data_IF_838094964539
#
_entry.id   IF_838094964539
#
_cell.length_a   1.000
_cell.length_b   1.000
_cell.length_c   1.000
_cell.angle_alpha   90.00
_cell.angle_beta   90.00
_cell.angle_gamma   90.00
#
_symmetry.space_group_name_H-M   'P 1'
#
loop_
_entity.id
_entity.type
_entity.pdbx_description
1 polymer ?
#
# COMPACT_ATOMS: atom_id res chain seq x y z
N UNK A 1 -33.08 -14.24 4.12
CA UNK A 1 -32.75 -15.79 4.31
C UNK A 1 -32.10 -16.28 4.68
N UNK A 2 -30.57 -15.48 3.43
CA UNK A 2 -29.30 -16.09 3.26
C UNK A 2 -28.04 -16.08 4.80
N UNK A 3 -28.40 -14.63 5.47
CA UNK A 3 -27.34 -14.38 6.29
C UNK A 3 -27.90 -15.49 7.43
N UNK A 4 -28.84 -15.98 7.89
CA UNK A 4 -29.11 -16.83 8.82
C UNK A 4 -28.98 -18.31 8.79
N UNK A 5 -29.00 -18.19 7.18
CA UNK A 5 -28.47 -19.86 6.77
C UNK A 5 -27.23 -19.93 7.11
N UNK A 6 -26.17 -18.92 6.27
CA UNK A 6 -24.62 -18.96 6.51
C UNK A 6 -24.37 -18.91 8.30
N UNK A 7 -25.28 -17.97 8.99
CA UNK A 7 -24.97 -18.07 10.28
C UNK A 7 -24.57 -19.02 11.22
N UNK A 8 -25.83 -19.88 10.94
CA UNK A 8 -26.00 -21.49 11.17
C UNK A 8 -24.84 -22.30 10.91
N UNK A 9 -24.69 -22.39 9.61
CA UNK A 9 -23.49 -23.06 9.08
C UNK A 9 -21.90 -22.63 9.79
N UNK A 10 -21.33 -21.66 9.93
CA UNK A 10 -20.50 -20.96 10.66
C UNK A 10 -20.74 -21.33 12.09
N UNK A 11 -22.07 -21.38 12.87
CA UNK A 11 -21.83 -22.07 14.10
C UNK A 11 -21.28 -23.79 13.78
N UNK A 12 -22.02 -24.38 12.96
CA UNK A 12 -21.70 -25.75 12.78
C UNK A 12 -19.98 -25.95 13.38
N UNK A 13 -19.02 -25.20 12.25
CA UNK A 13 -17.99 -25.28 12.27
C UNK A 13 -17.15 -25.08 13.31
N UNK A 14 -17.05 -23.87 14.24
CA UNK A 14 -16.83 -23.21 14.66
C UNK A 14 -17.37 -22.23 15.47
N UNK A 15 -18.57 -23.11 16.74
CA UNK A 15 -19.05 -22.07 17.17
C UNK A 15 -19.79 -20.84 17.05
N UNK A 16 -19.68 -20.22 18.47
CA UNK A 16 -20.29 -19.27 18.49
C UNK A 16 -19.44 -17.82 17.85
N UNK A 17 -17.71 -17.85 17.68
CA UNK A 17 -17.49 -17.02 16.47
C UNK A 17 -17.88 -17.38 15.42
N UNK A 18 -17.63 -18.09 14.70
CA UNK A 18 -18.52 -18.56 13.69
C UNK A 18 -19.66 -18.76 12.95
N UNK A 19 -20.79 -18.32 14.44
CA UNK A 19 -21.98 -17.95 14.09
C UNK A 19 -21.87 -16.69 13.34
N UNK A 20 -21.25 -15.89 14.18
CA UNK A 20 -20.87 -14.35 14.16
C UNK A 20 -20.23 -14.18 12.42
N UNK A 21 -19.47 -14.97 11.77
CA UNK A 21 -18.97 -14.61 10.62
C UNK A 21 -19.49 -15.29 9.61
N UNK A 22 -20.73 -15.99 10.20
CA UNK A 22 -21.83 -16.81 8.78
C UNK A 22 -22.77 -15.73 8.86
N UNK A 23 -23.28 -15.25 9.86
CA UNK A 23 -24.14 -14.13 9.85
C UNK A 23 -23.39 -13.05 9.02
N UNK A 24 -22.29 -12.28 9.09
CA UNK A 24 -21.97 -11.31 8.43
C UNK A 24 -21.42 -11.62 6.76
N UNK A 25 -21.28 -12.85 6.81
CA UNK A 25 -20.90 -13.28 5.23
C UNK A 25 -21.87 -13.31 4.24
N UNK A 26 -23.24 -14.04 4.85
CA UNK A 26 -24.73 -14.27 4.85
C UNK A 26 -25.13 -12.86 4.05
N UNK A 27 -25.03 -11.58 5.31
CA UNK A 27 -25.64 -10.65 5.08
C UNK A 27 -25.36 -9.82 4.20
N UNK A 28 -23.78 -10.11 3.58
CA UNK A 28 -23.05 -9.58 2.82
C UNK A 28 -23.56 -10.01 1.01
N UNK A 29 -24.06 -11.50 1.03
CA UNK A 29 -24.17 -11.53 -0.36
C UNK A 29 -25.60 -11.18 -0.52
N UNK A 30 -26.62 -10.96 0.51
CA UNK A 30 -28.00 -10.29 0.29
C UNK A 30 -27.77 -8.74 0.33
N UNK A 31 -26.68 -8.15 0.28
CA UNK A 31 -26.82 -7.11 0.12
C UNK A 31 -25.89 -6.37 -1.49
N UNK A 32 -25.07 -7.34 -1.82
CA UNK A 32 -24.36 -7.65 -3.51
C UNK A 32 -25.71 -7.54 -3.99
N UNK A 33 -26.66 -8.07 -4.08
CA UNK A 33 -27.98 -8.15 -4.94
C UNK A 33 -28.69 -7.13 -5.01
N UNK A 34 -28.60 -5.51 -4.07
CA UNK A 34 -29.24 -4.30 -4.27
C UNK A 34 -28.02 -3.07 -4.12
N UNK A 35 -27.88 -3.05 -5.47
CA UNK A 35 -26.44 -2.12 -5.95
C UNK A 35 -26.33 -0.29 -5.87
N UNK A 36 -25.62 -0.23 -5.62
CA UNK A 36 -24.84 1.46 -6.09
C UNK A 36 -25.26 2.64 -5.10
N UNK A 37 -24.29 3.39 -4.62
CA UNK A 37 -24.05 4.62 -4.97
C UNK A 37 -23.02 5.49 -3.86
N UNK A 38 -22.21 6.25 -3.66
CA UNK A 38 -21.32 6.77 -3.22
C UNK A 38 -21.46 7.56 -2.06
N UNK A 39 -20.05 7.05 -1.29
CA UNK A 39 -20.81 7.73 0.35
C UNK A 39 -19.48 7.95 0.85
N UNK A 40 -18.48 8.20 0.69
CA UNK A 40 -16.96 8.66 1.26
C UNK A 40 -17.02 10.35 1.51
N UNK A 41 -18.04 10.96 1.01
CA UNK A 41 -18.65 12.54 1.66
C UNK A 41 -18.96 12.66 2.61
N UNK A 42 -19.52 11.72 3.25
CA UNK A 42 -20.53 12.15 4.81
C UNK A 42 -20.25 11.99 5.83
N UNK A 43 -18.84 11.77 6.51
CA UNK A 43 -18.16 11.71 8.17
C UNK A 43 -17.23 12.06 8.11
N UNK A 44 -16.00 12.15 7.62
CA UNK A 44 -14.94 12.51 7.89
C UNK A 44 -14.36 13.59 7.43
N UNK A 45 -14.43 15.26 8.06
CA UNK A 45 -14.44 16.63 7.99
C UNK A 45 -12.59 16.26 7.19
N UNK A 46 -12.56 16.96 5.77
CA UNK A 46 -11.41 16.93 5.25
C UNK A 46 -10.39 17.96 6.22
N UNK A 47 -10.47 18.00 7.36
CA UNK A 47 -9.87 19.02 8.50
C UNK A 47 -9.70 18.11 9.42
N UNK A 48 -9.68 16.65 9.57
CA UNK A 48 -8.98 15.87 10.27
C UNK A 48 -7.43 15.85 10.23
N UNK A 49 -6.83 16.12 10.66
CA UNK A 49 -5.24 15.71 10.77
C UNK A 49 -4.86 14.85 10.46
N UNK A 50 -5.87 13.30 10.77
CA UNK A 50 -5.40 11.86 10.26
C UNK A 50 -5.60 11.44 9.22
N UNK A 51 -6.20 12.18 7.93
CA UNK A 51 -6.88 11.95 6.80
C UNK A 51 -5.98 11.09 6.13
N UNK A 52 -4.56 11.94 6.03
CA UNK A 52 -3.59 11.02 5.61
C UNK A 52 -3.33 9.06 5.82
N UNK A 53 -3.55 9.50 7.30
CA UNK A 53 -3.60 8.22 8.01
C UNK A 53 -4.20 6.88 7.61
N UNK A 54 -5.81 7.82 7.78
CA UNK A 54 -6.84 6.97 7.77
C UNK A 54 -6.85 6.03 6.17
N UNK A 55 -6.34 7.05 5.49
CA UNK A 55 -6.67 6.93 3.83
C UNK A 55 -5.57 5.64 3.40
N UNK A 56 -4.31 6.03 4.22
CA UNK A 56 -3.39 5.01 3.82
C UNK A 56 -3.82 3.36 4.49
N UNK A 57 -4.24 3.55 5.62
CA UNK A 57 -4.72 2.44 6.37
C UNK A 57 -5.84 1.93 5.34
N UNK A 58 -7.09 2.74 4.66
CA UNK A 58 -7.69 2.16 3.48
C UNK A 58 -6.99 1.54 2.35
N UNK A 59 -6.50 2.44 1.82
CA UNK A 59 -5.26 1.42 0.66
C UNK A 59 -4.60 0.51 0.83
N UNK A 60 -4.09 0.43 2.33
CA UNK A 60 -3.66 -1.07 2.59
C UNK A 60 -4.58 -2.42 2.71
N UNK A 61 -5.91 -1.65 3.63
CA UNK A 61 -6.76 -2.74 3.63
C UNK A 61 -7.58 -3.14 2.06
N UNK A 62 -7.23 -2.47 1.43
CA UNK A 62 -7.84 -3.00 0.05
C UNK A 62 -6.99 -3.62 -0.76
N UNK A 63 -5.78 -3.58 -0.56
CA UNK A 63 -4.72 -4.60 -1.25
C UNK A 63 -4.59 -5.40 -0.68
N UNK A 64 -5.03 -5.76 0.90
CA UNK A 64 -5.17 -7.01 1.69
C UNK A 64 -6.31 -7.93 1.56
N UNK A 65 -7.26 -6.86 1.09
CA UNK A 65 -8.68 -8.22 1.01
C UNK A 65 -8.32 -8.48 -0.90
N UNK A 66 -7.58 -8.01 -1.69
CA UNK A 66 -7.96 -7.94 -3.29
C UNK A 66 -7.98 -9.49 -3.49
N UNK A 67 -7.35 -10.57 -2.68
CA UNK A 67 -7.59 -11.99 -2.86
C UNK A 67 -8.43 -12.63 -1.93
N UNK A 68 -9.29 -12.03 -1.18
CA UNK A 68 -10.26 -12.33 -0.44
C UNK A 68 -9.30 -13.27 0.84
N UNK A 69 -8.11 -13.70 1.02
CA UNK A 69 -7.19 -14.42 1.98
C UNK A 69 -6.91 -13.19 2.50
N UNK A 70 -7.16 -12.77 3.81
CA UNK A 70 -6.60 -11.97 5.08
C UNK A 70 -5.90 -12.59 5.33
N UNK A 71 -3.82 -12.43 5.35
CA UNK A 71 -2.75 -13.35 6.25
C UNK A 71 -2.72 -12.12 7.40
N UNK A 72 -2.45 -13.08 8.32
CA UNK A 72 -1.90 -12.38 9.67
C UNK A 72 -0.76 -11.21 9.62
N UNK A 73 0.11 -11.91 8.83
CA UNK A 73 1.08 -10.99 8.63
C UNK A 73 1.01 -9.53 7.75
N UNK A 74 0.45 -9.51 6.67
CA UNK A 74 0.35 -8.37 6.24
C UNK A 74 -0.66 -7.30 7.32
N UNK A 75 -1.48 -8.01 8.44
CA UNK A 75 -2.37 -6.96 9.10
C UNK A 75 -1.22 -6.80 10.69
N UNK A 76 -0.42 -7.36 10.36
CA UNK A 76 0.84 -7.44 11.56
C UNK A 76 1.76 -6.28 11.29
N UNK A 77 1.95 -6.35 9.91
CA UNK A 77 2.58 -5.34 9.39
C UNK A 77 2.41 -4.26 9.19
N UNK A 78 1.27 -3.42 8.78
CA UNK A 78 0.46 -2.53 9.08
C UNK A 78 0.18 -1.89 10.49
N UNK A 79 0.18 -2.93 11.22
CA UNK A 79 -0.02 -2.57 12.78
C UNK A 79 1.48 -2.24 13.10
N UNK A 80 2.16 -3.10 12.88
CA UNK A 80 3.99 -2.45 13.66
C UNK A 80 4.08 -1.21 12.75
N UNK A 81 4.01 -0.78 11.23
CA UNK A 81 4.44 0.12 11.05
C UNK A 81 3.55 1.45 11.71
N UNK A 82 2.11 1.23 11.82
CA UNK A 82 1.54 2.44 12.58
C UNK A 82 2.04 2.43 13.89
N UNK A 83 2.44 1.45 14.48
CA UNK A 83 2.95 1.98 16.11
C UNK A 83 4.23 2.39 16.40
N UNK A 84 5.04 2.09 15.03
CA UNK A 84 6.47 2.79 15.17
C UNK A 84 6.18 4.04 14.90
N UNK A 85 5.53 4.50 14.04
CA UNK A 85 6.04 5.22 13.66
C UNK A 85 5.18 6.61 13.95
N UNK A 86 4.57 6.29 14.69
CA UNK A 86 2.93 7.09 15.27
C UNK A 86 3.28 6.97 16.77
N UNK A 87 3.37 5.83 17.32
CA UNK A 87 3.20 5.62 19.01
C UNK A 87 2.13 4.72 18.79
N UNK A 88 2.04 4.15 20.41
CA UNK A 88 0.90 2.95 20.19
C UNK A 88 -0.78 3.52 20.11
N UNK A 89 -0.80 4.86 20.96
CA UNK A 89 -1.83 5.41 21.67
C UNK A 89 -2.25 6.31 20.16
N UNK A 90 -1.64 6.71 19.16
CA UNK A 90 -1.84 7.47 18.35
C UNK A 90 -2.66 6.15 17.17
N UNK A 91 -1.75 5.14 16.81
CA UNK A 91 -1.89 4.10 16.47
C UNK A 91 -3.21 3.47 16.46
N UNK A 92 -4.07 3.55 17.39
CA UNK A 92 -4.93 2.83 18.16
C UNK A 92 -5.89 3.68 17.91
N UNK A 93 -6.04 4.96 17.96
CA UNK A 93 -7.15 6.32 17.51
C UNK A 93 -6.95 6.14 15.81
N UNK A 94 -5.96 6.02 15.28
CA UNK A 94 -6.37 5.64 13.90
C UNK A 94 -7.24 4.47 13.24
N UNK A 95 -6.80 3.24 13.73
CA UNK A 95 -7.44 1.85 13.69
C UNK A 95 -8.98 1.87 13.97
N UNK A 96 -8.90 2.30 15.29
CA UNK A 96 -10.59 2.51 16.07
C UNK A 96 -11.60 3.66 15.16
N UNK A 97 -10.68 4.67 14.45
CA UNK A 97 -11.61 5.30 13.88
C UNK A 97 -11.86 4.72 12.18
N UNK A 98 -10.83 4.06 11.90
CA UNK A 98 -10.66 3.51 10.84
C UNK A 98 -11.83 2.06 11.11
N UNK A 99 -12.32 1.30 11.84
CA UNK A 99 -12.71 0.73 12.23
C UNK A 99 -14.66 0.79 12.35
N UNK A 100 -14.65 2.08 12.95
CA UNK A 100 -15.87 3.03 13.04
C UNK A 100 -16.47 3.43 12.19
N UNK A 101 -15.76 4.47 10.99
CA UNK A 101 -15.98 5.28 10.25
C UNK A 101 -15.55 5.10 8.54
N UNK A 102 -14.60 3.96 8.25
CA UNK A 102 -14.34 4.01 6.92
C UNK A 102 -14.78 2.52 6.68
N UNK A 103 -15.03 1.42 7.42
CA UNK A 103 -15.25 0.23 7.05
C UNK A 103 -16.47 -0.25 5.85
N UNK A 104 -16.89 1.32 5.14
CA UNK A 104 -18.08 0.92 4.86
C UNK A 104 -17.55 1.56 3.23
N UNK A 105 -16.38 1.86 2.96
CA UNK A 105 -16.08 2.95 2.07
C UNK A 105 -14.76 2.64 1.51
N UNK A 106 -14.35 1.36 1.38
CA UNK A 106 -12.72 1.15 0.88
C UNK A 106 -12.72 0.10 -0.71
N UNK A 107 -13.59 1.34 -1.64
CA UNK A 107 -14.35 0.61 -2.45
C UNK A 107 -13.48 1.34 -3.73
N UNK A 108 -13.49 2.54 -3.26
CA UNK A 108 -13.01 3.99 -4.35
C UNK A 108 -11.35 4.05 -4.27
N UNK A 109 -10.65 3.37 -4.62
CA UNK A 109 -9.19 3.90 -4.62
C UNK A 109 -9.09 5.10 -5.46
N UNK A 110 -9.90 5.72 -6.44
CA UNK A 110 -9.38 7.28 -7.17
C UNK A 110 -9.71 7.95 -5.48
N UNK A 111 -10.52 7.94 -5.09
CA UNK A 111 -10.89 8.92 -4.08
C UNK A 111 -10.07 8.95 -2.53
N UNK A 112 -9.58 7.50 -2.33
CA UNK A 112 -8.50 7.89 -1.37
C UNK A 112 -7.65 8.08 -2.16
N UNK A 113 -6.96 7.66 -2.74
CA UNK A 113 -5.92 8.52 -3.61
C UNK A 113 -5.59 9.89 -3.45
N UNK A 114 -6.70 10.58 -4.19
CA UNK A 114 -7.16 11.88 -4.37
C UNK A 114 -6.58 12.96 -3.25
N UNK A 115 -7.01 12.26 -1.77
CA UNK A 115 -5.79 13.22 -0.62
C UNK A 115 -4.58 13.17 -1.30
N UNK A 116 -3.96 12.29 -1.37
CA UNK A 116 -2.34 12.61 -1.50
C UNK A 116 -1.94 13.13 -2.46
N UNK A 117 -3.00 13.19 -3.90
CA UNK A 117 -2.55 13.97 -5.05
C UNK A 117 -3.12 15.57 -4.75
N UNK A 118 -3.79 16.04 -4.03
CA UNK A 118 -3.82 17.03 -3.74
C UNK A 118 -3.29 17.57 -2.15
N UNK A 119 -2.62 17.33 -1.05
CA UNK A 119 -2.32 17.19 -0.46
C UNK A 119 -0.41 17.20 0.21
N UNK A 120 -0.22 16.24 -0.69
CA UNK A 120 1.11 15.90 -1.13
C UNK A 120 2.23 15.72 -2.03
N UNK A 121 3.14 16.05 -2.16
CA UNK A 121 4.20 16.23 -3.19
C UNK A 121 4.23 14.73 -3.57
N UNK A 122 4.71 14.65 -5.13
CA UNK A 122 5.12 13.43 -6.03
C UNK A 122 5.82 12.11 -4.89
N UNK A 123 6.71 13.12 -4.61
CA UNK A 123 7.98 12.23 -3.23
C UNK A 123 6.99 11.08 -2.42
N UNK A 124 5.98 11.84 -2.07
CA UNK A 124 4.88 11.40 -0.60
C UNK A 124 4.37 10.53 -1.26
N UNK A 125 3.12 10.28 -2.65
CA UNK A 125 2.99 9.40 -2.92
C UNK A 125 4.36 8.15 -3.81
N UNK A 126 5.37 8.76 -3.55
CA UNK A 126 6.07 7.40 -4.18
C UNK A 126 6.58 6.31 -2.64
N UNK A 127 6.29 7.22 -1.61
CA UNK A 127 6.64 6.71 -0.44
C UNK A 127 5.26 5.53 -0.27
N UNK A 128 3.69 6.10 -0.35
CA UNK A 128 2.93 5.15 0.02
C UNK A 128 2.74 4.02 -1.07
N UNK A 129 3.35 3.88 -2.04
CA UNK A 129 4.00 2.83 -2.97
C UNK A 129 4.46 1.91 -2.46
N UNK A 130 5.55 2.46 -2.00
CA UNK A 130 6.80 1.57 -1.71
C UNK A 130 6.10 0.91 -0.74
N UNK A 131 5.74 1.53 0.71
CA UNK A 131 4.71 1.09 1.74
C UNK A 131 3.66 -0.12 1.67
N UNK A 132 2.55 -0.23 0.57
CA UNK A 132 1.69 -0.94 0.16
C UNK A 132 2.73 -2.21 -0.60
N UNK A 133 3.54 -2.01 -0.96
CA UNK A 133 4.50 -3.16 -1.45
C UNK A 133 5.01 -4.02 -0.38
N UNK A 134 5.40 -3.20 0.91
CA UNK A 134 5.75 -3.61 2.21
C UNK A 134 4.55 -4.24 2.61
N UNK A 135 3.43 -4.21 2.62
CA UNK A 135 2.08 -4.92 3.39
C UNK A 135 2.18 -6.04 2.19
N UNK A 136 1.96 -6.26 1.08
CA UNK A 136 1.47 -7.46 -0.02
C UNK A 136 2.98 -8.19 0.14
N UNK A 137 3.93 -7.88 0.73
CA UNK A 137 5.26 -8.86 0.37
C UNK A 137 5.26 -8.91 2.19
N UNK A 138 4.53 -8.64 3.08
CA UNK A 138 4.93 -9.57 4.67
C UNK A 138 4.97 -10.76 4.91
N UNK A 139 4.53 -11.51 4.04
CA UNK A 139 4.39 -12.94 4.15
C UNK A 139 5.71 -13.30 2.84
N UNK A 140 6.02 -12.64 2.22
CA UNK A 140 7.31 -13.09 1.49
C UNK A 140 7.18 -13.48 0.02
N UNK A 141 5.28 -13.18 -0.21
CA UNK A 141 4.90 -13.71 -1.49
C UNK A 141 3.56 -12.47 -2.24
N UNK A 142 3.57 -11.59 -2.88
CA UNK A 142 2.73 -10.84 -3.68
C UNK A 142 2.04 -11.59 -5.04
N UNK A 143 0.55 -11.48 -4.57
CA UNK A 143 -0.42 -12.39 -5.47
C UNK A 143 -0.38 -11.42 -6.77
N UNK A 144 -1.35 -11.84 -7.54
CA UNK A 144 -0.92 -11.12 -8.88
C UNK A 144 -2.48 -10.19 -8.21
N UNK A 145 -3.42 -10.71 -7.94
CA UNK A 145 -4.39 -9.68 -7.44
C UNK A 145 -4.58 -8.33 -6.27
N UNK A 146 -2.83 -8.83 -5.58
CA UNK A 146 -2.28 -7.52 -4.81
C UNK A 146 -2.09 -7.04 -6.10
N UNK A 147 -0.56 -7.43 -6.45
CA UNK A 147 -0.03 -6.31 -7.79
C UNK A 147 -1.04 -5.53 -8.60
N UNK A 148 -2.14 -5.89 -9.04
CA UNK A 148 -3.37 -5.57 -9.45
C UNK A 148 -3.35 -4.32 -9.06
N UNK A 149 -4.36 -4.61 -7.58
CA UNK A 149 -4.72 -3.50 -6.60
C UNK A 149 -3.78 -2.14 -6.40
N UNK A 150 -2.62 -2.42 -6.89
CA UNK A 150 -1.08 -1.96 -6.21
C UNK A 150 -0.98 -1.10 -7.81
N UNK A 151 -1.47 -1.61 -8.68
CA UNK A 151 -0.95 -0.88 -9.97
C UNK A 151 -2.01 0.12 -10.15
N UNK A 152 -3.43 -0.13 -9.56
CA UNK A 152 -4.53 0.74 -9.69
C UNK A 152 -4.51 2.23 -8.89
N UNK A 153 -3.99 1.32 -7.36
CA UNK A 153 -3.51 2.84 -6.62
C UNK A 153 -2.47 3.30 -7.20
N UNK A 154 -1.53 3.08 -7.62
CA UNK A 154 0.02 3.84 -7.88
C UNK A 154 -0.96 4.54 -9.43
N UNK A 155 -1.71 4.09 -10.05
CA UNK A 155 -2.31 5.06 -11.25
C UNK A 155 -3.16 6.16 -10.51
N UNK A 156 -3.98 5.47 -9.65
CA UNK A 156 -4.90 6.73 -9.07
C UNK A 156 -4.11 8.08 -8.12
N UNK A 157 -2.84 7.65 -7.84
CA UNK A 157 -2.34 8.38 -6.94
C UNK A 157 -1.15 9.23 -8.16
N UNK A 158 -1.51 9.18 -9.13
CA UNK A 158 -0.91 10.16 -10.85
C UNK A 158 0.72 10.04 -10.69
N UNK A 159 1.05 8.50 -10.68
CA UNK A 159 2.54 7.80 -10.83
C UNK A 159 3.17 7.63 -12.05
N UNK A 160 4.09 7.58 -12.51
CA UNK A 160 4.76 7.27 -13.75
C UNK A 160 4.56 5.70 -13.66
N UNK A 161 4.73 5.31 -14.71
CA UNK A 161 4.85 3.72 -14.79
C UNK A 161 6.73 3.01 -14.32
N UNK A 162 7.34 3.79 -14.61
CA UNK A 162 8.84 3.52 -14.63
C UNK A 162 8.83 4.00 -12.76
N UNK A 163 8.36 4.33 -11.67
CA UNK A 163 8.21 5.11 -10.52
C UNK A 163 7.81 3.68 -10.02
N UNK A 164 6.45 2.98 -10.68
CA UNK A 164 5.89 1.42 -9.95
C UNK A 164 6.91 0.51 -10.58
N UNK A 165 7.63 0.04 -11.38
CA UNK A 165 8.09 -1.01 -11.77
C UNK A 165 9.95 -0.54 -11.57
N UNK A 166 10.02 0.01 -10.83
CA UNK A 166 11.41 0.64 -10.11
C UNK A 166 11.16 -0.01 -8.37
N UNK A 167 9.68 0.61 -8.17
CA UNK A 167 9.95 0.31 -6.51
C UNK A 167 9.25 -1.54 -6.62
N UNK A 168 8.66 -1.80 -7.40
CA UNK A 168 8.01 -3.12 -7.83
C UNK A 168 9.24 -3.87 -7.45
N UNK A 169 10.15 -3.70 -8.32
CA UNK A 169 11.69 -4.43 -8.26
C UNK A 169 12.56 -4.53 -7.12
N UNK A 170 12.24 -3.55 -6.07
CA UNK A 170 12.79 -4.25 -4.86
C UNK A 170 12.15 -5.05 -3.79
N UNK A 171 10.80 -5.49 -4.19
CA UNK A 171 10.16 -6.48 -3.51
C UNK A 171 9.41 -7.81 -4.27
N UNK A 172 10.08 -7.62 -6.05
CA UNK A 172 9.85 -8.95 -6.54
C UNK A 172 11.07 -9.24 -7.36
N UNK A 173 11.67 -10.35 -6.98
CA UNK A 173 13.01 -10.86 -7.94
C UNK A 173 12.46 -11.16 -9.56
N UNK A 174 13.52 -10.56 -10.16
CA UNK A 174 13.36 -10.22 -11.46
C UNK A 174 14.54 -9.77 -12.15
N UNK A 175 14.35 -10.29 -13.60
CA UNK A 175 16.03 -10.18 -14.67
C UNK A 175 15.68 -8.98 -14.61
N UNK A 176 16.99 -8.56 -14.59
CA UNK A 176 18.12 -6.87 -14.93
C UNK A 176 16.59 -5.83 -13.68
N UNK A 177 16.75 -6.73 -12.48
CA UNK A 177 15.81 -6.06 -10.71
C UNK A 177 17.15 -4.58 -10.61
N UNK A 178 18.41 -4.37 -10.87
CA UNK A 178 19.07 -3.20 -10.57
C UNK A 178 18.67 -2.15 -11.44
N UNK A 179 18.58 -2.79 -13.03
CA UNK A 179 18.80 -1.52 -13.83
C UNK A 179 17.31 -1.01 -13.30
N UNK A 180 16.49 -2.13 -13.58
CA UNK A 180 14.86 -1.57 -13.10
C UNK A 180 14.56 -0.65 -11.40
N UNK A 181 15.44 -0.82 -11.21
CA UNK A 181 15.61 0.15 -9.96
C UNK A 181 16.20 1.61 -10.44
N UNK A 182 17.26 1.55 -10.76
CA UNK A 182 17.36 2.74 -11.92
C UNK A 182 16.49 3.30 -12.90
N UNK A 183 15.18 2.86 -12.84
CA UNK A 183 14.75 3.20 -14.03
C UNK A 183 15.12 3.14 -15.61
N UNK A 184 16.02 2.39 -16.03
CA UNK A 184 16.52 2.53 -17.17
C UNK A 184 16.56 0.85 -17.94
N UNK A 185 16.91 0.46 -19.05
CA UNK A 185 16.88 -0.86 -19.56
C UNK A 185 18.39 -1.15 -19.29
N UNK A 186 18.64 -2.56 -19.59
CA UNK A 186 19.81 -3.84 -19.14
C UNK A 186 20.60 -3.21 -20.18
N UNK A 187 20.35 -2.66 -21.40
CA UNK A 187 21.26 -2.21 -22.58
C UNK A 187 21.66 -0.20 -22.33
N UNK A 188 21.39 0.00 -21.54
CA UNK A 188 21.80 1.52 -21.01
C UNK A 188 23.70 1.34 -20.99
N UNK A 189 23.73 2.50 -21.48
CA UNK A 189 25.42 2.56 -21.52
C UNK A 189 25.97 2.65 -20.41
N UNK A 190 27.04 3.01 -19.78
CA UNK A 190 27.68 2.99 -18.64
C UNK A 190 27.53 4.76 -18.05
N UNK A 191 27.53 6.07 -18.71
CA UNK A 191 27.13 6.97 -18.96
C UNK A 191 25.81 7.30 -18.34
N UNK A 192 24.72 6.40 -18.88
CA UNK A 192 23.58 6.74 -18.65
C UNK A 192 22.98 5.93 -17.45
N UNK A 193 23.74 4.90 -16.77
CA UNK A 193 23.57 4.60 -15.73
C UNK A 193 24.30 5.57 -14.51
N UNK A 194 25.19 5.97 -14.69
CA UNK A 194 25.56 7.19 -13.74
C UNK A 194 25.15 8.32 -13.86
N UNK A 195 24.59 8.79 -15.20
CA UNK A 195 22.99 9.49 -14.86
C UNK A 195 21.81 9.35 -14.41
N UNK A 196 21.64 8.09 -14.47
CA UNK A 196 20.18 7.78 -13.28
C UNK A 196 20.33 7.35 -12.36
N UNK A 197 21.40 7.14 -12.28
CA UNK A 197 21.80 6.61 -10.13
C UNK A 197 21.93 7.89 -9.90
N UNK A 198 22.30 9.22 -10.35
CA UNK A 198 22.05 10.65 -9.95
C UNK A 198 21.02 11.19 -9.32
N UNK A 199 20.62 10.85 -10.84
CA UNK A 199 18.56 11.15 -10.79
C UNK A 199 17.81 11.24 -9.59
N UNK A 200 18.30 9.22 -9.70
CA UNK A 200 17.35 8.51 -8.48
C UNK A 200 18.14 9.20 -6.92
N UNK A 201 19.18 9.42 -6.69
CA UNK A 201 19.63 9.78 -5.44
C UNK A 201 19.15 11.10 -5.21
N UNK A 202 19.17 11.83 -6.67
CA UNK A 202 17.92 13.31 -6.02
C UNK A 202 16.98 13.66 -5.54
N UNK A 203 16.23 12.24 -6.43
CA UNK A 203 15.01 12.40 -5.97
C UNK A 203 14.14 11.58 -4.81
N UNK A 204 15.14 10.02 -4.16
CA UNK A 204 15.29 10.22 -3.13
C UNK A 204 15.72 10.11 -2.24
N UNK A 205 16.47 11.32 -2.29
CA UNK A 205 17.01 12.14 -0.75
C UNK A 205 15.79 12.17 0.64
N UNK A 206 16.21 11.65 1.43
CA UNK A 206 15.73 11.89 2.79
C UNK A 206 15.53 13.85 2.47
N UNK A 207 16.46 14.42 2.59
CA UNK A 207 16.24 16.00 2.78
C UNK A 207 15.09 16.56 1.40
N UNK A 208 14.63 15.88 0.13
CA UNK A 208 13.85 16.55 -0.54
C UNK A 208 12.22 16.28 -0.03
N UNK A 209 12.37 15.09 0.99
CA UNK A 209 10.84 14.89 1.55
C UNK A 209 10.58 16.31 2.38
N UNK A 210 9.73 17.05 1.98
CA UNK A 210 8.98 17.97 2.78
C UNK A 210 8.51 17.63 4.12
N UNK A 211 7.81 16.28 4.03
CA UNK A 211 6.82 15.37 5.17
C UNK A 211 7.59 15.74 6.08
N UNK A 212 7.02 16.18 7.70
CA UNK A 212 8.18 15.60 9.04
C UNK A 212 6.88 14.18 9.14
N UNK A 213 6.39 13.65 8.82
CA UNK A 213 5.86 12.19 8.77
C UNK A 213 6.96 10.96 8.61
N UNK A 214 7.59 10.25 9.71
CA UNK A 214 8.38 9.11 10.20
C UNK A 214 8.24 7.98 9.19
N UNK A 215 7.03 7.80 8.55
CA UNK A 215 6.80 6.74 8.35
C UNK A 215 7.41 6.93 6.17
N UNK A 216 6.82 8.36 6.04
CA UNK A 216 7.13 8.47 4.65
C UNK A 216 9.07 8.94 4.95
N UNK A 217 9.33 9.46 5.68
CA UNK A 217 11.07 9.49 6.03
C UNK A 217 11.63 8.27 5.43
N UNK A 218 11.36 6.99 6.73
CA UNK A 218 11.67 5.46 6.90
C UNK A 218 11.42 5.17 4.88
N UNK A 219 10.57 4.89 4.41
CA UNK A 219 10.24 4.75 3.25
C UNK A 219 11.86 5.40 2.06
N UNK A 220 11.34 6.53 2.45
CA UNK A 220 13.15 7.30 1.12
C UNK A 220 14.05 6.83 1.43
N UNK A 221 14.33 6.56 2.69
CA UNK A 221 15.88 6.25 3.34
C UNK A 221 15.87 4.27 2.91
N UNK A 222 14.87 3.76 2.72
CA UNK A 222 15.12 2.20 2.46
C UNK A 222 15.50 2.26 0.49
N UNK A 223 14.07 3.09 -0.05
CA UNK A 223 14.51 3.12 -1.19
C UNK A 223 15.93 3.78 -1.45
N UNK A 224 16.04 5.08 -1.12
CA UNK A 224 17.52 5.36 -1.19
C UNK A 224 18.77 4.55 -0.94
N UNK A 225 18.77 3.13 -0.42
CA UNK A 225 19.69 2.64 0.24
C UNK A 225 19.82 1.67 -1.21
N UNK A 226 18.38 1.00 -1.22
CA UNK A 226 17.89 0.17 -2.72
C UNK A 226 18.68 0.79 -3.87
N UNK A 227 18.44 2.07 -4.21
CA UNK A 227 19.23 3.02 -5.35
C UNK A 227 21.04 2.43 -5.45
N UNK A 228 21.46 2.57 -4.14
CA UNK A 228 22.81 2.51 -3.88
C UNK A 228 23.25 1.07 -4.31
N UNK A 229 22.56 0.20 -3.57
CA UNK A 229 22.81 -1.36 -3.98
C UNK A 229 22.64 -1.39 -5.49
N UNK A 230 21.66 -1.28 -6.04
CA UNK A 230 21.44 -1.62 -7.56
C UNK A 230 22.23 -0.66 -8.39
N UNK A 231 23.33 0.23 -7.74
CA UNK A 231 24.08 0.80 -8.35
C UNK A 231 25.33 -0.28 -8.44
N UNK A 232 25.93 -0.22 -7.45
CA UNK A 232 26.87 -1.29 -6.57
C UNK A 232 27.01 -2.56 -7.39
N UNK A 233 25.56 -3.08 -7.60
CA UNK A 233 25.52 -4.96 -8.50
C UNK A 233 25.79 -4.34 -9.80
N UNK A 234 25.22 -3.38 -10.77
CA UNK A 234 25.63 -2.85 -11.84
C UNK A 234 27.10 -2.69 -12.05
N UNK A 235 27.91 -1.44 -11.14
CA UNK A 235 29.52 -1.64 -11.37
C UNK A 235 29.86 -2.75 -11.00
N UNK A 236 29.76 -3.76 -9.82
CA UNK A 236 30.13 -4.71 -10.08
C UNK A 236 30.30 -5.92 -11.39
N UNK A 237 29.13 -5.95 -11.91
CA UNK A 237 28.62 -6.90 -13.12
C UNK A 237 29.78 -6.38 -14.21
N UNK A 238 29.51 -5.08 -14.58
CA UNK A 238 30.20 -4.24 -15.71
C UNK A 238 31.32 -3.61 -15.69
N UNK A 239 32.31 -3.92 -14.11
CA UNK A 239 33.64 -3.27 -13.60
C UNK A 239 33.65 -2.12 -14.53
N UNK A 240 32.50 -1.06 -13.76
CA UNK A 240 32.81 0.47 -13.80
C UNK A 240 32.87 1.49 -12.97
#
# INVERSE_FOLDING_TARGET
MIKWFAAFLGYYFFRFPGALLGFFIGGIIEKINNGNNSLFQTKISTRDPRILQLNLLALSATVIKADGQIKSQELQFVRNFFITNYGKDQASLIFDTFNAEIKKEVQNINELARIFVYKTPYETRLQVLHFLFGVANADGVISKSELIKIDQIASALGLRHSDFESIKAMFIQETDRAYKILEISSNATNDEVKKAYREMVKKYHPDKLRSKDPALIKGAKEKFQEVQKAYEEIQKARAI
#
